data_IF_595598240745
#
_entry.id   IF_595598240745
#
_cell.length_a   1.000
_cell.length_b   1.000
_cell.length_c   1.000
_cell.angle_alpha   90.00
_cell.angle_beta   90.00
_cell.angle_gamma   90.00
#
_symmetry.space_group_name_H-M   'P 1'
#
loop_
_entity.id
_entity.type
_entity.pdbx_description
1 polymer ?
#
# COMPACT_ATOMS: atom_id res chain seq x y z
N UNK A 1 -16.15 11.28 6.36
CA UNK A 1 -15.37 10.36 5.34
C UNK A 1 -13.98 10.17 4.98
N UNK A 2 -13.47 8.71 5.68
CA UNK A 2 -12.02 9.14 5.40
C UNK A 2 -11.68 8.81 3.92
N UNK A 3 -10.73 9.76 3.03
CA UNK A 3 -10.17 9.95 1.66
C UNK A 3 -9.20 8.57 1.09
N UNK A 4 -9.97 8.05 0.30
CA UNK A 4 -9.38 6.82 -0.44
C UNK A 4 -8.05 7.76 -1.03
N UNK A 5 -7.24 6.48 -0.62
CA UNK A 5 -6.00 6.12 -1.07
C UNK A 5 -4.55 7.10 -0.69
N UNK A 6 -4.40 7.91 0.55
CA UNK A 6 -3.50 8.60 1.21
C UNK A 6 -2.45 7.42 1.69
N UNK A 7 -1.63 7.91 1.06
CA UNK A 7 -0.64 6.34 1.13
C UNK A 7 1.06 7.78 1.55
N UNK A 8 1.44 7.73 2.60
CA UNK A 8 2.56 8.26 2.85
C UNK A 8 4.15 7.39 2.93
N UNK A 9 4.69 7.62 2.21
CA UNK A 9 6.47 7.04 2.66
C UNK A 9 7.54 7.77 2.48
N UNK A 10 7.98 7.62 3.57
CA UNK A 10 9.25 8.37 4.10
C UNK A 10 10.17 7.76 3.27
N UNK A 11 11.48 7.99 1.81
CA UNK A 11 12.24 7.19 1.20
C UNK A 11 13.61 8.01 1.74
N UNK A 12 14.89 6.75 1.51
CA UNK A 12 15.87 7.17 1.62
C UNK A 12 16.59 7.54 0.37
N UNK A 13 16.42 9.11 -0.16
CA UNK A 13 16.85 9.39 -1.68
C UNK A 13 18.04 8.55 -2.27
N UNK A 14 18.73 8.06 -1.89
CA UNK A 14 20.14 7.40 -2.80
C UNK A 14 19.36 6.02 -3.05
N UNK A 15 19.20 5.49 -1.78
CA UNK A 15 18.61 3.98 -2.04
C UNK A 15 17.66 3.63 -2.94
N UNK A 16 16.54 4.61 -2.89
CA UNK A 16 15.22 4.32 -3.33
C UNK A 16 14.36 3.03 -2.00
N UNK A 17 14.89 3.16 -0.74
CA UNK A 17 13.88 2.57 0.26
C UNK A 17 13.26 2.90 0.77
N UNK A 18 12.62 2.85 0.94
CA UNK A 18 11.27 3.55 2.25
C UNK A 18 12.01 2.98 3.54
N UNK A 19 11.83 4.32 4.69
CA UNK A 19 12.00 4.44 5.87
C UNK A 19 10.99 3.49 6.78
N UNK A 20 9.83 4.40 6.21
CA UNK A 20 8.41 4.12 6.76
C UNK A 20 7.56 4.35 5.58
N UNK A 21 6.37 3.36 5.53
CA UNK A 21 5.39 3.63 4.55
C UNK A 21 3.96 3.30 5.50
N UNK A 22 2.93 4.28 5.22
CA UNK A 22 1.80 3.98 5.63
C UNK A 22 0.97 4.14 4.68
N UNK A 23 0.34 3.03 4.38
CA UNK A 23 -1.01 2.67 3.02
C UNK A 23 -2.28 2.41 3.99
N UNK A 24 -3.20 3.94 3.67
CA UNK A 24 -4.65 3.53 3.63
C UNK A 24 -5.32 2.98 2.64
N UNK A 25 -6.45 1.99 2.89
CA UNK A 25 -6.68 1.08 1.70
C UNK A 25 -8.69 0.77 2.20
N UNK A 26 -8.83 1.38 1.15
CA UNK A 26 -10.85 0.71 1.61
C UNK A 26 -11.14 -0.19 0.54
N UNK A 27 -11.85 -1.47 0.40
CA UNK A 27 -12.51 -2.14 0.06
C UNK A 27 -13.82 -1.69 -0.21
N UNK A 28 -14.33 -1.42 -1.32
CA UNK A 28 -15.37 -1.37 -1.46
C UNK A 28 -16.23 -1.65 -2.82
N UNK A 29 -17.71 -2.32 -2.98
CA UNK A 29 -18.32 -2.84 -3.47
C UNK A 29 -19.26 -2.12 -3.99
N UNK A 30 -19.20 -2.01 -5.57
CA UNK A 30 -19.92 -1.48 -6.35
C UNK A 30 -21.51 -2.32 -6.32
N UNK A 31 -22.50 -2.01 -5.90
CA UNK A 31 -23.66 -2.94 -5.28
C UNK A 31 -24.75 -2.28 -7.19
N UNK A 32 -25.04 -2.71 -7.82
CA UNK A 32 -26.18 -2.36 -9.39
C UNK A 32 -27.11 -3.23 -9.22
N UNK A 33 -28.68 -2.68 -9.52
CA UNK A 33 -29.49 -3.39 -9.47
C UNK A 33 -29.34 -4.29 -10.67
N UNK A 34 -29.82 -5.65 -10.75
CA UNK A 34 -29.89 -6.74 -10.90
C UNK A 34 -31.02 -6.58 -11.84
N UNK A 35 -31.46 -6.21 -12.94
CA UNK A 35 -32.98 -6.41 -13.89
C UNK A 35 -32.72 -8.06 -14.26
N UNK A 36 -34.03 -8.55 -13.96
CA UNK A 36 -33.93 -10.31 -14.21
C UNK A 36 -34.79 -9.82 -15.84
N UNK A 37 -34.03 -10.58 -16.58
CA UNK A 37 -34.67 -10.76 -17.66
C UNK A 37 -36.01 -11.85 -18.03
N UNK A 38 -36.62 -11.56 -17.03
CA UNK A 38 -38.19 -12.47 -17.39
C UNK A 38 -39.01 -12.02 -18.58
N UNK A 39 -38.38 -12.99 -19.22
CA UNK A 39 -39.85 -13.36 -20.56
C UNK A 39 -40.75 -14.37 -20.12
N UNK A 40 -40.44 -14.57 -19.06
CA UNK A 40 -41.51 -15.94 -18.42
C UNK A 40 -42.08 -16.59 -16.97
N UNK A 41 -41.94 -15.45 -16.59
CA UNK A 41 -42.65 -15.15 -14.99
C UNK A 41 -42.34 -16.04 -13.87
N UNK A 42 -41.00 -17.14 -13.99
CA UNK A 42 -40.79 -17.87 -12.87
C UNK A 42 -39.70 -17.96 -11.92
N UNK A 43 -40.44 -17.73 -11.00
CA UNK A 43 -39.11 -17.74 -9.96
C UNK A 43 -37.65 -16.25 -9.82
N UNK A 44 -38.63 -14.93 -8.62
CA UNK A 44 -37.89 -13.82 -8.83
C UNK A 44 -37.49 -13.87 -6.98
N UNK A 45 -36.16 -14.38 -6.69
CA UNK A 45 -35.68 -14.22 -6.06
C UNK A 45 -34.82 -12.97 -6.22
N UNK A 46 -35.45 -11.92 -6.30
CA UNK A 46 -34.83 -10.40 -6.83
C UNK A 46 -34.43 -9.50 -6.03
N UNK A 47 -33.42 -10.07 -4.99
CA UNK A 47 -33.22 -9.56 -3.44
C UNK A 47 -32.18 -7.93 -4.36
N UNK A 48 -31.77 -7.82 -5.50
CA UNK A 48 -30.89 -6.97 -5.79
C UNK A 48 -31.67 -6.29 -6.39
N UNK A 49 -33.06 -6.33 -6.91
CA UNK A 49 -33.83 -5.43 -8.17
C UNK A 49 -34.56 -3.91 -7.41
N UNK A 50 -34.45 -4.17 -6.06
CA UNK A 50 -34.77 -3.00 -5.44
C UNK A 50 -33.71 -2.00 -5.02
N UNK A 51 -32.37 -2.45 -4.80
CA UNK A 51 -31.81 -1.85 -4.49
C UNK A 51 -30.86 -0.53 -5.55
N UNK A 52 -30.75 0.45 -4.81
CA UNK A 52 -30.15 1.73 -5.64
C UNK A 52 -28.79 1.51 -6.02
N UNK A 53 -28.19 1.71 -7.30
CA UNK A 53 -27.04 1.68 -7.31
C UNK A 53 -26.12 2.72 -6.54
N UNK A 54 -25.63 1.77 -5.68
CA UNK A 54 -24.58 2.24 -4.18
C UNK A 54 -23.21 1.77 -4.56
N UNK A 55 -22.00 2.52 -3.53
CA UNK A 55 -20.67 1.80 -3.43
C UNK A 55 -20.81 1.52 -2.16
N UNK A 56 -21.06 0.52 -1.52
CA UNK A 56 -21.43 -0.10 -0.18
C UNK A 56 -19.79 0.15 0.47
N UNK A 57 -19.15 0.49 1.21
CA UNK A 57 -17.88 0.10 2.01
C UNK A 57 -17.96 -0.95 2.75
N UNK A 58 -16.69 -1.95 2.69
CA UNK A 58 -17.30 -3.45 3.09
C UNK A 58 -15.76 -3.35 4.41
N UNK A 59 -14.31 -3.04 3.99
CA UNK A 59 -13.65 -2.95 5.31
C UNK A 59 -12.47 -1.55 4.66
N UNK A 60 -12.08 -1.67 5.60
CA UNK A 60 -10.99 -0.47 5.62
C UNK A 60 -9.66 -0.76 6.59
N UNK A 61 -8.64 -1.46 5.85
CA UNK A 61 -7.35 -1.50 6.93
C UNK A 61 -5.97 -0.78 6.54
N UNK A 62 -5.52 -0.40 7.58
CA UNK A 62 -4.11 0.09 7.63
C UNK A 62 -2.73 -0.79 7.27
N UNK A 63 -1.96 -0.67 6.19
CA UNK A 63 -0.40 -1.17 6.26
C UNK A 63 0.28 -0.16 6.51
N UNK A 64 1.01 -0.44 7.71
CA UNK A 64 2.04 0.20 8.39
C UNK A 64 3.10 -0.49 7.82
N UNK A 65 4.51 -0.18 7.26
CA UNK A 65 5.71 -0.61 7.64
C UNK A 65 7.07 0.17 7.53
N UNK A 66 7.69 -0.33 8.76
CA UNK A 66 8.98 0.78 9.14
C UNK A 66 9.97 -0.02 8.98
N UNK A 67 11.11 0.65 9.03
CA UNK A 67 12.29 0.18 9.16
C UNK A 67 13.07 -0.26 10.88
N UNK A 68 13.04 -1.44 10.98
CA UNK A 68 13.61 -1.76 12.78
C UNK A 68 14.52 -1.35 13.06
N UNK A 69 14.78 -0.59 14.31
CA UNK A 69 16.10 -0.52 14.83
C UNK A 69 16.80 -0.96 14.61
N UNK A 70 17.49 -2.11 14.43
CA UNK A 70 18.47 -2.60 14.27
C UNK A 70 18.95 -2.75 12.60
N UNK A 71 17.90 -2.52 11.87
CA UNK A 71 18.27 -2.57 10.31
C UNK A 71 18.67 -0.78 10.42
N UNK A 72 18.32 -0.01 11.04
CA UNK A 72 18.74 0.75 10.89
C UNK A 72 20.15 1.53 11.36
N UNK A 73 20.52 0.73 12.06
CA UNK A 73 21.53 0.38 12.67
C UNK A 73 23.06 0.26 11.55
N UNK A 74 22.68 -0.85 11.20
CA UNK A 74 23.14 -1.67 10.18
C UNK A 74 23.24 -0.70 8.71
N UNK A 75 22.35 0.22 8.45
CA UNK A 75 22.18 1.02 7.15
C UNK A 75 23.21 2.64 7.21
N UNK A 76 23.13 2.91 8.35
CA UNK A 76 23.57 4.09 8.50
C UNK A 76 25.28 3.88 8.20
N UNK A 77 26.43 2.83 8.45
CA UNK A 77 27.57 2.68 7.94
C UNK A 77 27.48 2.78 6.69
N UNK A 78 26.47 1.59 5.88
CA UNK A 78 26.65 1.26 4.65
C UNK A 78 26.43 2.92 3.95
N UNK A 79 25.52 3.82 4.35
CA UNK A 79 24.96 5.06 4.02
C UNK A 79 26.24 6.23 4.08
N UNK A 80 27.25 5.83 4.90
CA UNK A 80 28.12 7.04 4.94
C UNK A 80 29.16 7.00 4.51
N UNK A 81 29.84 5.25 4.09
CA UNK A 81 30.34 4.72 3.19
C UNK A 81 30.43 5.20 1.27
N UNK A 82 28.32 5.06 1.27
CA UNK A 82 28.32 5.81 0.26
C UNK A 82 28.71 7.59 -0.28
N UNK A 83 28.37 7.97 1.12
CA UNK A 83 28.89 9.93 0.76
C UNK A 83 30.32 10.03 0.86
N UNK A 84 30.85 8.87 1.25
CA UNK A 84 32.55 9.03 1.43
C UNK A 84 33.47 8.44 0.82
N UNK A 85 33.55 9.17 -0.62
CA UNK A 85 34.36 8.54 -1.73
C UNK A 85 35.32 7.80 -1.46
N UNK A 86 36.19 8.65 -0.83
CA UNK A 86 37.85 8.81 0.08
C UNK A 86 37.36 7.38 0.65
N UNK A 87 36.78 7.43 1.61
CA UNK A 87 36.50 6.19 2.69
C UNK A 87 36.22 4.81 2.23
N UNK A 88 35.47 5.00 0.69
CA UNK A 88 35.31 3.84 0.55
C UNK A 88 36.21 3.35 -0.08
N UNK A 89 37.05 3.93 -1.12
CA UNK A 89 38.72 3.56 -1.73
C UNK A 89 39.41 2.98 -0.77
N UNK A 90 39.59 3.45 0.42
CA UNK A 90 40.20 2.78 1.21
C UNK A 90 40.00 1.38 1.69
N UNK A 91 38.26 1.94 2.19
CA UNK A 91 38.10 0.40 2.47
C UNK A 91 38.16 -1.00 1.45
N UNK A 92 37.58 -0.60 0.48
CA UNK A 92 37.90 -1.63 -0.70
C UNK A 92 39.38 -2.23 -0.83
N UNK A 93 40.70 -1.40 -0.54
CA UNK A 93 42.34 -1.30 -0.37
C UNK A 93 42.91 -2.19 0.55
N UNK A 94 42.03 -2.17 1.85
CA UNK A 94 42.07 -2.79 2.93
C UNK A 94 41.25 -3.95 3.19
N UNK A 95 40.27 -4.24 2.02
CA UNK A 95 39.54 -5.87 2.36
C UNK A 95 39.89 -6.77 1.69
N UNK A 96 40.46 -6.63 0.75
CA UNK A 96 41.27 -7.52 -0.47
C UNK A 96 42.50 -7.68 0.19
#
# INVERSE_FOLDING_TARGET
MIPAGEGLADMIPELGVPISVRARMQLNMAVVPYKSLNFLGLGRIDILAKVKEVILPLIWFEVSAGLTEELAKDLKPVMFLLHTPTMTIIWSLLVV
#
